data_IF_936242751310
#
_entry.id   IF_936242751310
#
_cell.length_a   1.000
_cell.length_b   1.000
_cell.length_c   1.000
_cell.angle_alpha   90.00
_cell.angle_beta   90.00
_cell.angle_gamma   90.00
#
_symmetry.space_group_name_H-M   'P 1'
#
loop_
_entity.id
_entity.type
_entity.pdbx_description
1 polymer ?
#
# COMPACT_ATOMS: atom_id res chain seq x y z
N UNK A 1 26.79 -61.05 10.27
CA UNK A 1 25.86 -60.49 11.55
C UNK A 1 25.57 -59.18 10.75
N UNK A 2 24.43 -58.98 10.47
CA UNK A 2 23.88 -57.97 9.24
C UNK A 2 22.78 -56.66 10.72
N UNK A 3 23.43 -55.29 10.49
CA UNK A 3 22.57 -54.12 11.87
C UNK A 3 21.17 -53.92 10.96
N UNK A 4 20.14 -54.22 11.44
CA UNK A 4 18.83 -54.05 10.89
C UNK A 4 18.10 -52.48 11.11
N UNK A 5 17.27 -52.21 10.04
CA UNK A 5 17.07 -50.86 9.79
C UNK A 5 15.77 -50.36 10.52
N UNK A 6 15.59 -49.70 11.35
CA UNK A 6 14.22 -49.04 12.34
C UNK A 6 13.61 -48.15 10.90
N UNK A 7 12.17 -48.64 10.72
CA UNK A 7 11.62 -47.85 10.12
C UNK A 7 10.66 -47.44 10.94
N UNK A 8 10.32 -46.04 11.35
CA UNK A 8 9.39 -45.40 12.32
C UNK A 8 7.83 -45.89 11.28
N UNK A 9 6.93 -46.41 11.63
CA UNK A 9 5.40 -45.87 10.91
C UNK A 9 5.22 -44.51 11.63
N UNK A 10 5.03 -43.97 10.40
CA UNK A 10 3.20 -42.47 10.86
C UNK A 10 2.08 -43.16 10.54
N UNK A 11 1.37 -43.21 11.38
CA UNK A 11 0.15 -43.35 11.54
C UNK A 11 -0.90 -42.18 10.78
N UNK A 12 -1.46 -42.37 9.74
CA UNK A 12 -2.31 -41.66 9.35
C UNK A 12 -3.48 -41.62 10.11
N UNK A 13 -4.23 -40.47 10.27
CA UNK A 13 -5.77 -40.29 10.81
C UNK A 13 -6.70 -39.50 9.94
N UNK A 14 -7.32 -40.50 9.00
CA UNK A 14 -8.31 -39.86 8.44
C UNK A 14 -9.55 -39.18 9.03
N UNK A 15 -9.88 -38.11 8.80
CA UNK A 15 -11.21 -37.48 8.94
C UNK A 15 -12.00 -37.16 8.00
N UNK A 16 -12.82 -37.98 8.26
CA UNK A 16 -14.28 -37.87 7.30
C UNK A 16 -16.10 -37.10 7.69
N UNK A 17 -15.40 -36.00 6.37
CA UNK A 17 -17.08 -35.50 6.61
C UNK A 17 -17.95 -36.13 6.35
N UNK A 18 -19.30 -35.82 7.12
CA UNK A 18 -20.60 -36.30 6.96
C UNK A 18 -21.33 -34.96 6.65
N UNK A 19 -21.80 -35.03 5.68
CA UNK A 19 -23.02 -34.52 4.73
C UNK A 19 -24.67 -34.08 5.84
N UNK A 20 -24.88 -33.11 5.88
CA UNK A 20 -25.79 -32.99 6.51
C UNK A 20 -27.06 -32.36 5.56
N UNK A 21 -28.26 -33.05 4.86
CA UNK A 21 -29.15 -32.82 4.34
C UNK A 21 -30.51 -32.09 5.11
N UNK A 22 -31.20 -30.72 3.76
CA UNK A 22 -32.38 -30.15 4.03
C UNK A 22 -32.99 -30.89 4.39
N UNK A 23 -34.44 -30.01 5.07
CA UNK A 23 -35.74 -30.36 4.83
C UNK A 23 -36.48 -29.05 5.56
N UNK A 24 -37.79 -29.06 4.95
CA UNK A 24 -38.84 -27.87 4.43
C UNK A 24 -39.90 -27.01 5.85
N UNK A 25 -40.24 -26.09 5.38
CA UNK A 25 -41.56 -25.42 5.73
C UNK A 25 -42.44 -25.78 6.56
N UNK A 26 -43.04 -24.81 7.35
CA UNK A 26 -44.22 -25.27 8.32
C UNK A 26 -45.02 -23.81 8.91
N UNK A 27 -46.04 -23.75 8.40
CA UNK A 27 -47.07 -22.08 8.44
C UNK A 27 -47.98 -22.77 9.40
N UNK A 28 -48.48 -22.08 10.40
CA UNK A 28 -49.73 -22.06 11.05
C UNK A 28 -50.21 -21.10 11.61
N UNK A 29 -51.41 -20.32 11.45
CA UNK A 29 -52.27 -19.21 12.02
C UNK A 29 -53.52 -19.77 12.92
N UNK A 30 -54.03 -19.20 13.95
CA UNK A 30 -55.41 -18.75 14.24
C UNK A 30 -55.48 -18.28 15.37
N UNK A 31 -55.98 -16.83 15.23
CA UNK A 31 -57.09 -16.34 15.76
C UNK A 31 -57.60 -16.36 17.64
N UNK A 32 -57.67 -15.14 18.16
CA UNK A 32 -58.24 -14.40 19.13
C UNK A 32 -59.74 -14.94 20.34
N UNK A 33 -59.94 -14.29 21.07
CA UNK A 33 -60.18 -12.81 21.01
C UNK A 33 -59.90 -12.39 22.71
N UNK A 34 -60.33 -11.18 22.90
CA UNK A 34 -60.69 -9.93 23.67
C UNK A 34 -61.34 -10.22 25.17
N UNK A 35 -61.55 -9.23 26.31
CA UNK A 35 -62.15 -7.75 26.36
C UNK A 35 -61.54 -6.98 27.08
N UNK A 36 -61.87 -5.57 26.66
CA UNK A 36 -61.80 -4.53 27.73
C UNK A 36 -60.68 -3.30 28.27
N UNK A 37 -61.57 -2.25 28.03
CA UNK A 37 -60.78 -0.95 28.89
C UNK A 37 -60.44 0.37 27.66
N UNK A 38 -61.65 1.09 27.32
CA UNK A 38 -61.24 2.19 26.47
C UNK A 38 -60.79 3.67 27.69
N UNK A 39 -60.49 4.49 27.41
CA UNK A 39 -61.12 6.00 27.41
C UNK A 39 -60.24 6.86 26.78
N UNK A 40 -60.97 7.37 25.90
CA UNK A 40 -60.45 8.92 24.99
C UNK A 40 -60.60 10.10 26.18
N UNK A 41 -59.48 10.93 26.16
CA UNK A 41 -59.69 12.26 26.04
C UNK A 41 -58.37 13.07 25.39
N UNK A 42 -58.89 13.78 24.17
CA UNK A 42 -58.21 15.16 23.36
C UNK A 42 -58.02 16.59 24.26
N UNK A 43 -57.09 17.18 24.52
CA UNK A 43 -56.67 18.20 24.87
C UNK A 43 -55.23 18.87 24.70
N UNK A 44 -55.15 19.37 23.63
CA UNK A 44 -53.69 20.45 23.71
C UNK A 44 -54.15 21.62 24.13
N UNK A 45 -52.88 22.54 25.09
CA UNK A 45 -53.16 23.86 25.38
C UNK A 45 -51.99 24.55 24.14
N UNK A 46 -52.30 25.21 23.67
CA UNK A 46 -51.30 26.50 23.13
C UNK A 46 -51.20 27.42 24.59
N UNK A 47 -49.51 27.61 24.48
CA UNK A 47 -48.67 29.35 25.12
C UNK A 47 -48.68 29.37 26.24
N UNK A 48 -47.33 29.17 26.69
CA UNK A 48 -46.64 30.28 27.63
C UNK A 48 -45.42 30.26 26.98
N UNK A 49 -44.83 31.70 26.93
CA UNK A 49 -42.96 31.61 26.28
C UNK A 49 -42.55 31.34 27.57
N UNK A 50 -40.90 31.06 27.42
CA UNK A 50 -39.80 31.52 27.87
C UNK A 50 -38.79 32.05 26.99
N UNK A 51 -38.12 32.44 27.48
CA UNK A 51 -36.87 33.40 26.92
C UNK A 51 -36.02 32.57 26.40
N UNK A 52 -35.53 33.06 25.50
CA UNK A 52 -34.34 33.22 24.33
C UNK A 52 -32.80 31.51 24.80
N UNK A 53 -33.26 30.85 24.05
CA UNK A 53 -31.82 30.10 23.11
C UNK A 53 -32.31 29.82 21.68
N UNK A 54 -31.19 30.42 20.90
CA UNK A 54 -30.95 29.95 19.33
C UNK A 54 -30.15 29.07 19.02
N UNK A 55 -31.04 28.01 18.21
CA UNK A 55 -29.88 27.18 17.50
C UNK A 55 -29.49 25.94 18.08
N UNK A 56 -29.79 24.77 17.79
CA UNK A 56 -29.97 23.42 17.42
C UNK A 56 -28.30 22.69 18.12
N UNK A 57 -28.30 22.48 18.68
CA UNK A 57 -27.14 21.49 18.96
C UNK A 57 -27.42 19.70 18.13
N UNK A 58 -27.05 19.95 17.36
CA UNK A 58 -27.08 18.69 16.57
C UNK A 58 -25.77 17.82 17.09
N UNK A 59 -26.76 17.04 18.25
CA UNK A 59 -25.64 15.75 18.66
C UNK A 59 -24.09 15.13 17.97
N UNK A 60 -23.37 15.20 18.31
CA UNK A 60 -22.14 14.96 18.19
C UNK A 60 -22.14 13.66 19.35
N UNK A 61 -22.62 12.17 18.75
CA UNK A 61 -22.72 11.27 19.57
C UNK A 61 -21.72 10.73 20.41
N UNK A 62 -21.09 10.18 21.45
CA UNK A 62 -19.91 9.94 21.53
C UNK A 62 -19.59 8.46 20.85
N UNK A 63 -18.93 8.05 20.17
CA UNK A 63 -18.23 6.97 19.67
C UNK A 63 -16.78 7.15 18.67
N UNK A 64 -15.68 6.14 18.90
CA UNK A 64 -14.33 6.66 18.52
C UNK A 64 -14.09 6.88 17.00
N UNK A 65 -15.17 6.90 16.02
CA UNK A 65 -15.52 7.45 15.28
C UNK A 65 -16.33 8.29 14.61
N UNK A 66 -15.91 9.77 15.05
CA UNK A 66 -17.02 10.75 14.63
C UNK A 66 -16.84 11.24 13.27
N UNK A 67 -18.10 11.48 12.65
CA UNK A 67 -18.63 11.55 11.18
C UNK A 67 -19.54 13.26 11.67
N UNK A 68 -18.94 14.23 11.32
CA UNK A 68 -19.81 15.59 11.52
C UNK A 68 -20.27 15.41 10.16
N UNK A 69 -21.30 15.49 9.93
CA UNK A 69 -22.32 15.83 8.32
C UNK A 69 -21.48 17.12 8.18
N UNK A 70 -21.63 17.60 6.99
CA UNK A 70 -21.13 19.00 6.62
C UNK A 70 -21.72 20.38 7.34
N UNK A 71 -21.89 20.71 8.08
CA UNK A 71 -22.25 21.92 8.73
C UNK A 71 -21.85 23.03 9.09
N UNK A 72 -22.01 24.57 9.06
CA UNK A 72 -21.17 25.26 9.53
C UNK A 72 -20.18 25.80 9.99
N UNK A 73 -19.11 26.35 9.86
CA UNK A 73 -18.05 26.75 10.79
C UNK A 73 -18.38 27.88 12.28
N UNK A 74 -17.76 26.71 13.50
CA UNK A 74 -17.39 27.81 14.66
C UNK A 74 -16.03 28.96 14.15
N UNK A 75 -16.80 30.17 14.84
CA UNK A 75 -15.14 30.98 15.11
C UNK A 75 -13.86 30.66 15.09
N UNK A 76 -12.95 30.50 14.45
CA UNK A 76 -11.37 30.11 14.97
C UNK A 76 -10.50 28.46 14.41
N UNK A 77 -11.88 28.01 13.39
CA UNK A 77 -11.54 27.27 12.56
C UNK A 77 -10.52 27.49 11.36
N UNK A 78 -9.60 26.15 11.13
CA UNK A 78 -8.75 26.77 9.29
C UNK A 78 -9.70 26.42 8.54
N UNK A 79 -9.53 27.34 7.77
CA UNK A 79 -10.10 27.62 6.16
C UNK A 79 -9.38 26.38 5.58
N UNK A 80 -9.49 24.81 5.57
CA UNK A 80 -8.95 24.29 4.19
C UNK A 80 -9.27 24.92 2.72
N UNK A 81 -8.31 24.76 2.30
CA UNK A 81 -8.18 25.59 1.27
C UNK A 81 -7.80 24.55 -0.09
N UNK A 82 -8.76 24.73 -1.35
CA UNK A 82 -9.11 23.64 -2.51
C UNK A 82 -9.74 22.40 -2.30
N UNK A 83 -9.33 21.69 -2.23
CA UNK A 83 -9.82 20.14 -2.18
C UNK A 83 -9.76 19.45 -0.90
N UNK A 84 -9.26 20.05 0.50
CA UNK A 84 -8.71 19.41 1.42
C UNK A 84 -9.99 19.62 2.25
N UNK A 85 -10.33 18.55 3.37
CA UNK A 85 -11.03 18.08 4.05
C UNK A 85 -10.82 18.21 5.17
N UNK A 86 -11.56 18.48 6.58
CA UNK A 86 -11.85 18.54 7.56
C UNK A 86 -11.65 17.53 8.63
N UNK A 87 -10.65 17.27 9.29
CA UNK A 87 -10.48 15.56 9.64
C UNK A 87 -10.28 15.68 11.49
N UNK A 88 -10.57 14.98 12.04
CA UNK A 88 -10.24 15.01 13.19
C UNK A 88 -8.72 14.00 13.76
N UNK A 89 -7.50 14.30 14.55
CA UNK A 89 -6.84 13.52 14.90
C UNK A 89 -6.45 14.01 16.18
N UNK A 90 -7.28 12.84 16.81
CA UNK A 90 -7.71 13.20 18.60
C UNK A 90 -8.94 14.20 18.56
N UNK A 91 -8.09 15.21 19.74
CA UNK A 91 -8.57 16.23 19.86
C UNK A 91 -8.32 17.74 19.31
N UNK A 92 -7.44 17.53 18.32
CA UNK A 92 -6.99 18.04 16.88
C UNK A 92 -7.93 17.87 16.02
N UNK A 93 -8.30 19.39 14.65
CA UNK A 93 -8.57 19.45 14.35
C UNK A 93 -7.83 19.73 12.55
N UNK A 94 -7.49 18.89 11.52
CA UNK A 94 -6.64 19.33 10.73
C UNK A 94 -7.35 19.08 9.03
N UNK A 95 -6.92 19.77 8.56
CA UNK A 95 -7.04 19.98 7.10
C UNK A 95 -6.61 19.14 6.09
N UNK A 96 -6.81 18.04 5.57
CA UNK A 96 -6.30 17.02 4.77
C UNK A 96 -6.83 16.45 3.33
N UNK A 97 -6.02 16.54 2.57
CA UNK A 97 -5.66 16.44 1.48
C UNK A 97 -6.31 15.30 1.08
N UNK A 98 -7.42 14.32 0.72
CA UNK A 98 -7.86 12.29 0.84
C UNK A 98 -7.40 12.17 -0.21
N UNK A 99 -6.48 12.44 -1.17
CA UNK A 99 -5.53 11.83 -2.43
C UNK A 99 -4.28 11.41 -1.65
N UNK A 100 -4.12 12.37 -1.05
CA UNK A 100 -2.35 12.16 -0.95
C UNK A 100 -2.12 11.98 0.68
N UNK A 101 -2.77 12.48 1.49
CA UNK A 101 -2.67 12.86 3.01
C UNK A 101 -2.47 11.35 3.67
N UNK A 102 -0.81 10.46 4.23
CA UNK A 102 -1.07 9.38 4.80
C UNK A 102 -1.98 8.88 5.55
N UNK A 103 -2.58 9.86 6.65
CA UNK A 103 -3.30 9.84 8.11
C UNK A 103 -4.58 9.89 7.21
N UNK A 104 -5.00 10.03 6.18
CA UNK A 104 -6.74 10.47 5.80
C UNK A 104 -6.78 10.35 4.84
N UNK A 105 -5.82 9.20 4.07
CA UNK A 105 -6.23 8.45 2.95
C UNK A 105 -7.62 8.09 2.29
N UNK A 106 -7.96 8.49 1.28
CA UNK A 106 -10.04 8.31 0.96
C UNK A 106 -10.53 8.81 1.52
N UNK A 107 -10.48 8.77 3.28
CA UNK A 107 -11.12 9.10 4.36
C UNK A 107 -10.68 9.93 5.24
N UNK A 108 -10.99 10.32 6.06
CA UNK A 108 -10.54 10.82 7.45
C UNK A 108 -10.35 9.77 8.94
N UNK A 109 -8.80 9.76 9.05
CA UNK A 109 -8.49 8.43 9.84
C UNK A 109 -8.02 7.49 9.68
N UNK A 110 -8.25 7.00 7.97
CA UNK A 110 -7.85 6.43 7.01
C UNK A 110 -6.61 6.32 6.83
N UNK A 111 -5.23 5.45 7.97
CA UNK A 111 -3.99 5.87 7.80
C UNK A 111 -3.13 4.79 6.81
N UNK A 112 -2.73 4.96 6.14
CA UNK A 112 -2.03 4.31 4.93
C UNK A 112 -0.79 3.18 5.65
N UNK A 113 -0.14 3.77 7.05
CA UNK A 113 0.74 2.78 7.86
C UNK A 113 0.34 2.25 8.68
N UNK A 114 -1.16 1.35 9.26
CA UNK A 114 -1.50 0.66 9.71
C UNK A 114 -1.89 -0.46 8.29
N UNK A 115 -2.92 0.39 7.15
CA UNK A 115 -2.62 -1.04 6.11
C UNK A 115 -1.70 -1.60 5.34
N UNK A 116 -0.22 -0.95 5.96
CA UNK A 116 0.75 -1.73 5.46
C UNK A 116 1.87 -0.74 4.64
N UNK A 117 1.15 0.11 4.15
CA UNK A 117 1.79 1.00 3.06
C UNK A 117 2.21 2.60 3.76
N UNK A 118 2.92 2.90 2.66
CA UNK A 118 3.78 4.08 3.38
C UNK A 118 3.08 5.63 3.14
N UNK A 119 2.47 5.09 1.50
CA UNK A 119 1.81 6.05 0.86
C UNK A 119 0.18 5.72 0.97
N UNK A 120 -0.09 7.51 0.73
CA UNK A 120 -1.43 7.59 0.02
C UNK A 120 -1.74 8.41 -1.71
N UNK A 121 -1.76 7.34 -2.31
CA UNK A 121 -1.52 7.95 -3.90
C UNK A 121 -3.38 7.88 -4.31
N UNK A 122 -3.71 8.96 -4.61
CA UNK A 122 -5.15 8.79 -5.53
C UNK A 122 -6.16 8.83 -4.50
N UNK A 123 -6.01 8.26 -3.22
CA UNK A 123 -7.69 8.25 -2.42
C UNK A 123 -6.73 6.64 -1.92
N UNK A 124 -5.52 6.12 -2.44
CA UNK A 124 -5.23 4.83 -1.67
C UNK A 124 -4.22 4.31 -1.17
N UNK A 125 -4.35 3.81 -0.09
CA UNK A 125 -3.06 2.66 0.33
C UNK A 125 -2.25 2.27 -0.46
N UNK A 126 -1.29 2.13 -0.69
CA UNK A 126 -0.01 2.19 -1.43
C UNK A 126 1.08 1.76 -1.24
N UNK A 127 1.60 0.70 -1.64
CA UNK A 127 3.46 0.80 -1.54
C UNK A 127 3.64 1.44 -3.13
N UNK A 128 4.74 2.08 -2.87
CA UNK A 128 5.15 3.01 -4.34
C UNK A 128 6.20 2.72 -4.73
N UNK A 129 6.30 2.47 -5.93
CA UNK A 129 7.54 2.18 -6.83
C UNK A 129 7.76 3.62 -8.06
N UNK A 130 8.68 3.39 -8.43
CA UNK A 130 9.26 4.31 -9.15
C UNK A 130 10.87 3.94 -9.89
N UNK A 131 11.09 4.89 -10.78
CA UNK A 131 12.73 5.11 -11.37
C UNK A 131 13.07 6.44 -11.02
N UNK A 132 14.52 6.27 -10.68
CA UNK A 132 14.86 7.84 -10.79
C UNK A 132 15.16 8.63 -11.90
N UNK A 133 14.67 9.41 -11.93
CA UNK A 133 15.22 10.72 -12.55
C UNK A 133 16.21 10.52 -13.36
N UNK A 134 17.36 11.10 -12.00
CA UNK A 134 18.71 11.16 -12.65
C UNK A 134 19.43 9.75 -12.68
N UNK A 135 20.51 9.29 -13.76
CA UNK A 135 21.00 8.60 -13.97
C UNK A 135 22.00 8.58 -13.16
N UNK A 136 22.53 7.13 -12.34
CA UNK A 136 23.75 6.59 -11.17
C UNK A 136 24.89 6.16 -11.94
N UNK A 137 26.01 6.18 -11.86
CA UNK A 137 26.90 5.75 -12.44
C UNK A 137 27.39 4.12 -11.56
N UNK A 138 27.90 2.64 -11.65
CA UNK A 138 27.55 1.50 -11.00
C UNK A 138 28.16 2.05 -9.44
N UNK A 139 29.46 2.78 -9.78
CA UNK A 139 29.94 2.92 -8.10
C UNK A 139 29.57 3.70 -6.95
N UNK A 140 28.06 3.19 -7.13
CA UNK A 140 27.60 3.85 -5.58
C UNK A 140 27.93 3.53 -4.02
N UNK A 141 28.66 3.15 -3.95
CA UNK A 141 29.23 2.24 -2.62
C UNK A 141 28.43 1.34 -1.78
N UNK A 142 27.96 0.30 -2.83
CA UNK A 142 26.94 -0.90 -2.50
C UNK A 142 25.45 -0.36 -1.96
N UNK A 143 24.59 -1.25 -1.88
CA UNK A 143 23.22 -1.47 -1.88
C UNK A 143 22.71 -0.36 -0.84
N UNK A 144 23.38 -0.13 0.44
CA UNK A 144 23.20 0.41 1.57
C UNK A 144 22.86 2.31 1.02
N UNK A 145 23.95 2.60 -0.20
CA UNK A 145 24.22 3.48 -0.69
C UNK A 145 23.12 3.76 -1.87
N UNK A 146 22.48 3.10 -2.47
CA UNK A 146 21.93 2.69 -3.76
C UNK A 146 20.23 3.06 -2.47
N UNK A 147 20.15 2.34 -1.96
CA UNK A 147 18.85 2.89 -1.22
C UNK A 147 18.65 4.14 -0.74
N UNK A 148 20.00 4.80 -0.30
CA UNK A 148 19.76 6.35 0.36
C UNK A 148 19.80 6.90 -0.79
N UNK A 149 20.43 7.04 -1.86
CA UNK A 149 19.51 7.49 -3.16
C UNK A 149 18.00 7.00 -3.47
N UNK A 150 17.51 6.25 -3.41
CA UNK A 150 16.25 6.03 -3.38
C UNK A 150 15.44 6.73 -2.10
N UNK A 151 15.75 6.76 -1.54
CA UNK A 151 15.24 7.72 -0.33
C UNK A 151 15.20 8.89 -0.74
N UNK A 152 16.49 9.65 -0.74
CA UNK A 152 16.87 11.03 -1.26
C UNK A 152 16.10 11.75 -2.18
N UNK A 153 15.88 10.66 -3.15
CA UNK A 153 14.62 11.10 -4.38
C UNK A 153 13.30 11.42 -3.99
N UNK A 154 12.70 10.83 -3.16
CA UNK A 154 11.42 11.02 -2.80
C UNK A 154 11.45 11.89 -1.30
N UNK A 155 12.41 12.35 -0.82
CA UNK A 155 12.52 12.81 0.63
C UNK A 155 11.52 12.38 1.62
N UNK A 156 10.52 13.20 2.10
CA UNK A 156 9.16 13.23 2.58
C UNK A 156 7.83 12.70 2.39
N UNK A 157 7.64 12.87 0.75
CA UNK A 157 6.52 12.59 0.12
C UNK A 157 5.34 11.79 0.03
N UNK A 158 6.37 10.23 0.66
CA UNK A 158 5.40 9.26 0.99
C UNK A 158 5.61 8.27 2.45
N UNK A 159 5.55 9.20 3.49
CA UNK A 159 5.89 9.29 4.78
C UNK A 159 6.89 8.28 4.95
N UNK A 160 7.26 7.97 6.41
CA UNK A 160 8.49 7.41 6.98
C UNK A 160 8.50 5.82 6.48
N UNK A 161 8.11 5.03 5.67
CA UNK A 161 8.75 3.84 5.18
C UNK A 161 9.58 4.39 3.89
N UNK A 162 10.97 3.48 4.26
CA UNK A 162 11.81 3.69 3.70
C UNK A 162 11.88 3.32 2.55
N UNK A 163 12.30 3.55 1.06
CA UNK A 163 12.74 2.66 0.03
C UNK A 163 14.00 2.08 -0.54
N UNK A 164 13.81 0.92 -0.88
CA UNK A 164 15.38 0.21 -1.45
C UNK A 164 15.34 -0.06 -2.78
N UNK A 165 16.53 -0.13 -3.06
CA UNK A 165 16.82 0.03 -4.31
C UNK A 165 16.78 -1.57 -5.28
N UNK A 166 15.63 -2.38 -6.42
CA UNK A 166 15.63 -2.75 -6.90
C UNK A 166 16.96 -3.51 -7.54
N UNK A 167 17.86 -4.11 -6.59
CA UNK A 167 19.62 -3.83 -6.87
C UNK A 167 19.73 -5.27 -6.06
N UNK A 168 20.63 -6.17 -6.82
CA UNK A 168 21.17 -7.55 -6.02
C UNK A 168 22.78 -7.33 -6.09
N UNK A 169 23.37 -7.88 -4.54
CA UNK A 169 25.34 -7.80 -5.18
C UNK A 169 25.36 -9.41 -3.99
N UNK A 170 26.46 -9.82 -4.74
CA UNK A 170 26.52 -11.20 -4.10
C UNK A 170 25.55 -12.16 -3.33
N UNK A 171 25.17 -12.51 -2.29
CA UNK A 171 24.74 -12.71 -1.78
C UNK A 171 23.02 -12.15 -1.06
N UNK A 172 22.89 -10.81 -1.33
CA UNK A 172 22.22 -9.96 -0.86
C UNK A 172 20.98 -9.83 -2.53
N UNK A 173 19.80 -9.72 -2.10
CA UNK A 173 18.73 -9.90 -3.41
C UNK A 173 17.62 -8.76 -3.03
N UNK A 174 16.51 -7.98 -3.98
CA UNK A 174 15.54 -8.27 -3.54
C UNK A 174 14.72 -9.02 -3.09
N UNK A 175 14.49 -10.06 -3.25
CA UNK A 175 14.26 -10.93 -2.75
C UNK A 175 14.20 -11.40 -1.64
N UNK A 176 15.64 -11.19 -1.24
CA UNK A 176 15.98 -11.36 0.72
C UNK A 176 15.79 -10.06 1.28
N UNK A 177 16.15 -8.85 1.04
CA UNK A 177 16.36 -7.66 1.30
C UNK A 177 14.63 -7.29 1.65
N UNK A 178 13.90 -7.58 0.86
CA UNK A 178 12.53 -6.81 0.45
C UNK A 178 11.50 -7.62 0.54
N UNK A 179 11.19 -9.17 1.07
CA UNK A 179 9.94 -9.80 0.84
C UNK A 179 9.60 -10.01 2.71
N UNK A 180 10.89 -10.13 3.25
CA UNK A 180 10.21 -9.62 4.86
C UNK A 180 9.33 -8.92 5.63
N UNK A 181 9.46 -8.20 5.00
CA UNK A 181 8.59 -6.77 5.31
C UNK A 181 7.05 -6.68 4.50
N UNK A 182 6.99 -6.71 3.50
CA UNK A 182 5.56 -6.71 2.81
C UNK A 182 4.88 -7.54 3.36
N UNK A 183 3.39 -6.75 3.41
CA UNK A 183 2.00 -7.54 3.42
C UNK A 183 1.96 -7.92 1.54
N UNK A 184 1.25 -9.40 1.84
CA UNK A 184 1.42 -10.63 0.33
C UNK A 184 0.02 -9.48 -0.30
N UNK A 185 -0.70 -8.32 -0.11
CA UNK A 185 -1.90 -8.22 -0.67
C UNK A 185 -1.80 -6.60 -0.77
N UNK A 186 -0.93 -6.15 -0.77
CA UNK A 186 -0.93 -4.59 -1.15
C UNK A 186 -0.63 -4.30 -3.00
N UNK A 187 -1.35 -3.58 -3.93
CA UNK A 187 -0.65 -2.76 -4.97
C UNK A 187 0.82 -2.00 -4.69
N UNK A 188 1.61 -2.69 -5.64
CA UNK A 188 2.50 -1.53 -6.13
C UNK A 188 2.61 -0.94 -7.09
N UNK A 189 2.16 0.81 -6.99
CA UNK A 189 1.71 1.59 -7.93
C UNK A 189 3.04 2.78 -7.85
N UNK A 190 2.83 3.49 -9.63
CA UNK A 190 3.60 4.10 -10.05
C UNK A 190 3.47 5.77 -9.19
N UNK A 191 3.87 6.83 -9.03
CA UNK A 191 3.93 7.86 -8.57
C UNK A 191 2.83 8.59 -9.24
N UNK A 192 2.42 8.16 -10.29
CA UNK A 192 1.15 8.85 -11.13
C UNK A 192 -0.16 7.99 -10.56
N UNK A 193 -0.02 6.92 -9.83
CA UNK A 193 -1.58 5.94 -9.72
C UNK A 193 -1.66 4.82 -10.80
N UNK A 194 -0.65 5.09 -11.39
CA UNK A 194 -0.81 3.33 -12.45
C UNK A 194 -0.13 2.29 -11.77
N UNK A 195 -0.90 1.22 -11.64
CA UNK A 195 -0.51 0.16 -10.98
C UNK A 195 0.56 -0.85 -11.78
N UNK A 196 1.24 -1.62 -11.09
CA UNK A 196 2.46 -1.92 -11.39
C UNK A 196 1.99 -3.43 -11.28
N UNK A 197 1.98 -3.66 -10.00
CA UNK A 197 1.12 -4.84 -9.54
C UNK A 197 0.45 -4.71 -8.83
N UNK A 198 -0.18 -6.52 -9.10
CA UNK A 198 -1.79 -6.59 -8.07
C UNK A 198 -0.79 -6.52 -5.99
N UNK A 199 -0.04 -7.44 -6.10
CA UNK A 199 0.82 -7.37 -5.46
C UNK A 199 2.45 -7.91 -5.22
N UNK A 200 2.85 -7.64 -3.69
CA UNK A 200 4.38 -8.64 -4.04
C UNK A 200 4.95 -9.52 -4.90
N UNK A 201 4.12 -10.60 -4.86
CA UNK A 201 4.18 -11.76 -5.22
C UNK A 201 3.82 -11.54 -6.93
N UNK A 202 2.94 -10.82 -7.09
CA UNK A 202 2.76 -10.42 -9.01
C UNK A 202 4.11 -9.70 -9.17
N UNK A 203 4.50 -8.66 -8.48
CA UNK A 203 5.78 -8.25 -8.48
C UNK A 203 7.15 -8.88 -9.18
N UNK A 204 7.22 -9.80 -8.28
CA UNK A 204 8.49 -10.46 -8.43
C UNK A 204 8.62 -11.94 -9.19
N UNK A 205 7.25 -12.00 -9.49
CA UNK A 205 6.35 -13.00 -10.53
C UNK A 205 6.49 -12.51 -12.12
N UNK A 206 7.13 -11.19 -12.14
CA UNK A 206 6.91 -10.20 -13.39
C UNK A 206 5.50 -9.96 -13.79
N UNK A 207 4.83 -9.65 -13.33
CA UNK A 207 3.44 -9.75 -13.64
C UNK A 207 3.00 -8.56 -13.71
N UNK A 208 4.17 -8.17 -14.33
CA UNK A 208 3.65 -6.11 -14.57
C UNK A 208 2.62 -5.41 -15.31
N UNK A 209 1.42 -5.19 -14.89
CA UNK A 209 0.54 -4.27 -15.52
C UNK A 209 0.88 -3.48 -16.71
N UNK A 210 1.98 -2.42 -16.08
CA UNK A 210 2.80 -1.60 -16.38
C UNK A 210 4.29 -1.07 -16.17
N UNK A 211 4.89 -0.49 -17.23
CA UNK A 211 6.35 -0.41 -17.18
C UNK A 211 6.87 0.70 -15.96
N UNK A 212 7.67 0.41 -15.18
CA UNK A 212 8.00 1.26 -14.54
C UNK A 212 8.71 2.60 -14.86
N UNK A 213 8.03 3.43 -15.52
CA UNK A 213 8.66 4.45 -16.43
C UNK A 213 8.06 6.01 -15.81
N UNK A 214 8.46 6.28 -14.73
CA UNK A 214 7.67 7.27 -13.81
C UNK A 214 8.32 7.74 -12.70
N UNK A 215 9.32 9.04 -12.81
CA UNK A 215 10.24 9.46 -11.83
C UNK A 215 9.54 9.99 -10.41
N UNK A 216 9.86 9.88 -9.64
CA UNK A 216 9.95 10.36 -7.97
C UNK A 216 9.31 11.85 -8.01
N UNK A 217 9.30 12.72 -9.40
CA UNK A 217 8.24 14.13 -9.47
C UNK A 217 6.78 13.68 -9.92
N UNK A 218 6.83 12.59 -10.86
CA UNK A 218 5.66 11.89 -11.17
C UNK A 218 6.05 12.09 -13.18
N UNK A 219 7.19 12.27 -13.54
CA UNK A 219 7.23 12.70 -14.75
C UNK A 219 7.85 11.11 -15.45
N UNK A 220 6.82 11.15 -16.88
CA UNK A 220 7.45 9.71 -17.41
C UNK A 220 9.00 9.95 -18.02
N UNK A 221 9.50 8.82 -17.45
CA UNK A 221 11.16 8.33 -18.02
C UNK A 221 10.74 7.09 -19.65
N UNK A 222 10.90 8.31 -20.87
CA UNK A 222 10.34 7.46 -22.14
C UNK A 222 11.19 6.35 -22.78
N UNK A 223 12.73 6.68 -22.25
CA UNK A 223 13.67 5.70 -22.69
C UNK A 223 14.51 5.77 -21.45
N UNK A 224 15.28 4.72 -21.46
CA UNK A 224 16.77 4.15 -20.62
C UNK A 224 17.10 2.54 -20.23
N UNK A 225 17.73 2.75 -19.25
CA UNK A 225 18.10 1.37 -18.93
C UNK A 225 18.02 1.72 -17.01
N UNK A 226 18.03 0.30 -16.12
CA UNK A 226 18.36 0.69 -14.79
C UNK A 226 18.89 -0.45 -14.58
N UNK A 227 19.97 -0.44 -13.63
CA UNK A 227 20.86 -0.92 -12.61
C UNK A 227 20.20 -1.80 -11.79
N UNK A 228 20.24 -3.33 -11.90
CA UNK A 228 19.88 -4.40 -11.22
C UNK A 228 20.25 -5.53 -10.89
N UNK A 229 21.45 -5.98 -11.46
CA UNK A 229 21.68 -7.64 -11.15
C UNK A 229 20.91 -8.60 -10.82
N UNK A 230 19.62 -8.67 -11.09
CA UNK A 230 18.56 -9.18 -10.88
C UNK A 230 17.46 -9.68 -11.20
N UNK A 231 17.38 -11.21 -11.51
CA UNK A 231 16.14 -11.60 -12.02
C UNK A 231 14.82 -11.41 -11.98
N UNK A 232 13.68 -11.93 -13.09
CA UNK A 232 12.68 -11.56 -12.61
C UNK A 232 11.76 -11.80 -11.34
N UNK A 233 12.45 -13.04 -10.91
CA UNK A 233 12.21 -13.66 -9.73
C UNK A 233 12.79 -12.83 -8.16
N UNK A 234 13.42 -11.67 -8.33
CA UNK A 234 14.08 -10.90 -6.98
C UNK A 234 16.00 -11.34 -6.73
N UNK A 235 16.09 -12.30 -7.29
CA UNK A 235 16.92 -12.98 -6.76
C UNK A 235 18.27 -12.32 -7.98
N UNK A 236 19.34 -12.42 -7.31
CA UNK A 236 20.60 -12.33 -7.95
C UNK A 236 20.77 -13.10 -9.23
N UNK A 237 20.83 -12.22 -10.67
CA UNK A 237 20.95 -13.35 -11.82
C UNK A 237 22.26 -13.82 -11.94
N UNK A 238 23.85 -13.75 -11.27
CA UNK A 238 24.71 -14.23 -11.43
C UNK A 238 25.58 -13.82 -12.29
N UNK A 239 25.08 -12.65 -13.04
CA UNK A 239 26.16 -12.44 -14.54
C UNK A 239 26.84 -10.89 -14.11
N UNK A 240 27.15 -10.28 -12.65
CA UNK A 240 27.98 -9.64 -12.35
C UNK A 240 27.01 -8.52 -11.41
N UNK A 241 28.11 -7.80 -10.63
CA UNK A 241 26.91 -6.76 -9.59
C UNK A 241 27.65 -5.66 -9.65
N UNK A 242 28.76 -5.30 -10.59
CA UNK A 242 29.80 -4.03 -10.43
C UNK A 242 30.49 -4.63 -9.37
N UNK A 243 31.23 -5.15 -9.01
CA UNK A 243 31.93 -5.70 -7.44
C UNK A 243 31.08 -4.97 -6.17
N UNK A 244 29.33 -5.58 -6.27
CA UNK A 244 29.21 -4.96 -5.04
C UNK A 244 28.57 -3.71 -5.47
N UNK A 245 28.48 -2.89 -6.57
CA UNK A 245 28.39 -1.64 -6.84
C UNK A 245 29.80 -0.79 -6.51
N UNK A 246 30.23 -0.94 -6.43
CA UNK A 246 32.20 -0.48 -5.48
C UNK A 246 32.84 0.01 -6.73
N UNK A 247 32.65 -0.45 -7.99
CA UNK A 247 33.61 -0.50 -9.58
C UNK A 247 32.18 0.74 -10.51
N UNK A 248 33.22 1.01 -11.25
CA UNK A 248 33.15 1.75 -12.61
C UNK A 248 33.69 2.10 -13.35
N UNK A 249 33.95 0.67 -13.57
CA UNK A 249 34.71 0.41 -15.28
C UNK A 249 34.73 -0.74 -16.38
N UNK A 250 35.01 -0.41 -17.06
CA UNK A 250 34.55 -0.96 -18.66
C UNK A 250 34.61 -2.46 -18.39
N UNK A 251 35.90 -2.92 -18.20
CA UNK A 251 35.89 -4.54 -17.86
C UNK A 251 34.89 -5.69 -17.34
N UNK A 252 34.01 -4.65 -16.32
CA UNK A 252 33.27 -5.38 -15.63
C UNK A 252 31.78 -5.08 -16.54
N UNK A 253 30.56 -5.92 -16.43
CA UNK A 253 29.77 -5.52 -17.04
C UNK A 253 28.27 -6.27 -15.86
N UNK A 254 26.86 -5.97 -16.35
CA UNK A 254 26.03 -6.13 -15.46
C UNK A 254 24.63 -6.06 -15.95
N UNK A 255 23.99 -7.22 -15.79
CA UNK A 255 22.52 -7.28 -16.35
C UNK A 255 21.72 -5.62 -15.92
N UNK A 256 20.92 -5.29 -17.02
CA UNK A 256 20.35 -3.89 -16.50
C UNK A 256 19.11 -4.26 -17.32
N UNK A 257 17.87 -3.79 -16.49
CA UNK A 257 16.35 -3.22 -16.84
C UNK A 257 16.09 -2.26 -18.00
N UNK A 258 15.38 -2.80 -18.93
CA UNK A 258 14.57 -1.18 -19.47
C UNK A 258 13.66 -0.45 -19.35
N UNK A 259 13.48 0.18 -18.47
CA UNK A 259 12.48 1.59 -17.68
C UNK A 259 11.34 1.19 -18.54
N UNK A 260 11.13 0.69 -19.50
CA UNK A 260 10.14 1.24 -20.40
C UNK A 260 9.13 -0.16 -20.47
N UNK A 261 10.01 -0.88 -20.50
CA UNK A 261 9.43 -2.42 -20.54
C UNK A 261 8.10 -2.96 -19.05
N UNK A 262 7.15 -3.89 -19.14
CA UNK A 262 6.38 -4.83 -18.57
C UNK A 262 6.90 -5.91 -18.33
N UNK A 263 7.69 -6.39 -19.61
CA UNK A 263 7.81 -8.01 -19.66
C UNK A 263 9.52 -8.04 -18.78
N UNK A 264 9.49 -8.96 -18.45
CA UNK A 264 10.83 -9.55 -17.71
C UNK A 264 11.89 -8.82 -17.95
N UNK A 265 12.06 -8.09 -19.11
CA UNK A 265 13.05 -7.03 -19.73
C UNK A 265 13.27 -5.97 -19.02
N UNK A 266 12.26 -5.61 -18.00
CA UNK A 266 11.94 -4.63 -17.17
C UNK A 266 13.59 -4.57 -16.32
N UNK A 267 13.80 -5.77 -16.26
CA UNK A 267 15.00 -6.23 -14.75
C UNK A 267 15.94 -6.95 -15.81
N UNK A 268 16.07 -7.65 -16.71
CA UNK A 268 16.92 -8.75 -17.36
C UNK A 268 16.80 -8.47 -19.10
N UNK A 269 17.06 -7.29 -19.39
CA UNK A 269 16.60 -7.05 -21.17
C UNK A 269 18.35 -7.24 -21.39
N UNK A 270 19.48 -6.23 -21.34
CA UNK A 270 21.21 -6.73 -22.03
C UNK A 270 22.21 -6.20 -21.05
N UNK A 271 22.76 -6.52 -21.14
CA UNK A 271 24.19 -6.55 -20.56
C UNK A 271 24.63 -5.00 -20.45
N UNK A 272 25.10 -4.60 -19.57
CA UNK A 272 25.69 -2.86 -19.41
C UNK A 272 27.31 -2.76 -19.36
N UNK A 273 28.44 -2.09 -19.38
CA UNK A 273 29.42 -1.36 -18.67
C UNK A 273 29.00 -1.15 -17.58
N UNK A 274 30.26 -1.26 -16.37
CA UNK A 274 29.75 -0.76 -15.30
C UNK A 274 30.28 0.79 -15.43
N UNK A 275 31.34 1.25 -16.63
CA UNK A 275 31.50 2.69 -16.43
C UNK A 275 30.20 3.53 -16.97
N UNK A 276 29.48 3.22 -17.50
CA UNK A 276 28.04 3.74 -18.06
C UNK A 276 27.36 4.63 -16.74
N UNK A 277 25.95 5.17 -16.93
CA UNK A 277 25.47 5.81 -15.68
C UNK A 277 24.02 5.36 -16.50
N UNK A 278 22.96 4.56 -15.47
CA UNK A 278 21.28 4.04 -15.61
C UNK A 278 21.00 4.67 -14.22
N UNK A 279 19.44 4.20 -14.46
CA UNK A 279 18.23 5.04 -13.11
C UNK A 279 18.61 3.62 -12.20
N UNK A 280 17.92 4.04 -11.24
CA UNK A 280 17.89 3.10 -10.02
C UNK A 280 16.27 2.33 -10.07
N UNK A 281 15.68 1.35 -9.50
CA UNK A 281 14.69 1.29 -9.68
C UNK A 281 14.41 1.59 -7.88
N UNK A 282 13.63 2.11 -7.15
CA UNK A 282 13.18 2.46 -6.18
C UNK A 282 11.91 1.76 -5.56
N UNK A 283 11.47 0.51 -4.77
CA UNK A 283 10.74 0.25 -4.29
C UNK A 283 10.44 0.41 -2.63
N UNK A 284 9.23 0.88 -2.20
CA UNK A 284 8.52 1.28 -0.42
C UNK A 284 8.35 0.00 -0.25
N UNK A 285 9.66 -0.26 0.93
CA UNK A 285 9.52 -1.02 1.64
C UNK A 285 8.10 -1.20 3.11
#
# INVERSE_FOLDING_TARGET
>A
MPYAARRRAVRLVSVTCVAASAWACGAFSSSAPGPDGGLDASAAPEGAAVDGAGGDDAACFDTPFRRCDAGTREAGEPECVGSEVYCYEGASRVCADWSSSPNHCGACGNRCAYKGSGACVAGDCVSVVFVTKAPTGANMGGLAAADAICNTAVGNKYGKRPFRAWLSSGLESPASRLASKRRTAQPLVRPDGVVVANSWNDFVAGQHQAPINVDEAGATVSSGRAWTATGPDGNHDNKGDCNGWTAAIDSLSVTVGDVTSSSPAWTTDVTSACSLQHHLYCVQD
#
